data_IF_903440134805
#
_entry.id   IF_903440134805
#
_cell.length_a   1.000
_cell.length_b   1.000
_cell.length_c   1.000
_cell.angle_alpha   90.00
_cell.angle_beta   90.00
_cell.angle_gamma   90.00
#
_symmetry.space_group_name_H-M   'P 1'
#
loop_
_entity.id
_entity.type
_entity.pdbx_description
1 polymer ?
#
# COMPACT_ATOMS: atom_id res chain seq x y z
N UNK A 1 17.92 -15.23 3.89
CA UNK A 1 18.28 -14.37 4.38
C UNK A 1 17.26 -13.25 3.91
N UNK A 2 16.04 -12.57 3.67
CA UNK A 2 15.72 -11.17 2.94
C UNK A 2 15.68 -10.68 4.13
N UNK A 3 16.78 -9.46 3.50
CA UNK A 3 17.16 -7.90 4.09
C UNK A 3 15.75 -7.70 4.09
N UNK A 4 14.67 -7.52 5.11
CA UNK A 4 13.83 -6.61 5.19
C UNK A 4 14.30 -5.33 5.57
N UNK A 5 13.50 -3.94 4.44
CA UNK A 5 14.66 -2.38 4.95
C UNK A 5 14.06 -2.50 6.47
N UNK A 6 14.50 -2.74 7.15
CA UNK A 6 13.93 -1.62 8.58
C UNK A 6 14.08 -0.40 7.91
N UNK A 7 12.88 0.49 7.81
CA UNK A 7 13.07 1.88 7.88
C UNK A 7 13.25 2.76 9.14
N UNK A 8 14.26 3.34 9.55
CA UNK A 8 14.82 3.53 10.57
C UNK A 8 13.63 4.57 11.28
N UNK A 9 13.59 4.37 12.57
CA UNK A 9 12.36 4.71 13.46
C UNK A 9 12.17 6.30 13.55
N UNK A 10 13.31 6.74 13.41
CA UNK A 10 13.60 8.13 13.96
C UNK A 10 13.92 9.25 12.70
N UNK A 11 12.85 9.28 11.66
CA UNK A 11 12.51 10.58 10.54
C UNK A 11 11.03 10.70 10.74
N UNK A 12 10.71 11.67 11.38
CA UNK A 12 8.96 12.26 11.16
C UNK A 12 8.49 12.12 9.50
N UNK A 13 8.08 11.29 9.34
CA UNK A 13 7.57 11.43 7.66
C UNK A 13 6.63 11.77 7.88
N UNK A 14 6.67 13.23 6.95
CA UNK A 14 5.66 14.54 6.70
C UNK A 14 4.87 14.33 5.14
N UNK A 15 3.93 14.65 4.85
CA UNK A 15 3.44 14.83 3.27
C UNK A 15 4.16 14.80 2.10
N UNK A 16 5.15 15.38 2.33
CA UNK A 16 5.88 15.68 1.23
C UNK A 16 6.78 14.57 1.07
N UNK A 17 6.80 13.64 1.68
CA UNK A 17 7.72 12.21 1.96
C UNK A 17 6.91 11.22 0.76
N UNK A 18 5.81 11.57 0.62
CA UNK A 18 4.84 10.58 -0.71
C UNK A 18 5.30 10.90 -1.95
N UNK A 19 5.59 9.59 -2.81
CA UNK A 19 6.08 10.25 -3.95
C UNK A 19 4.82 10.27 -4.92
N UNK A 20 5.31 10.67 -5.71
CA UNK A 20 3.81 10.25 -6.91
C UNK A 20 3.31 9.05 -7.21
N UNK A 21 4.43 7.86 -7.32
CA UNK A 21 4.26 6.90 -7.29
C UNK A 21 3.43 6.05 -6.22
N UNK A 22 3.71 6.81 -4.63
CA UNK A 22 3.18 6.46 -3.54
C UNK A 22 1.90 6.57 -3.09
N UNK A 23 1.16 8.04 -4.05
CA UNK A 23 -0.07 8.47 -4.17
C UNK A 23 -0.87 7.54 -5.22
N UNK A 24 -0.25 7.21 -6.58
CA UNK A 24 -0.73 6.35 -7.64
C UNK A 24 -1.22 5.19 -7.05
N UNK A 25 -0.25 4.11 -6.53
CA UNK A 25 -0.40 3.16 -5.67
C UNK A 25 -1.39 3.18 -4.58
N UNK A 26 -1.90 3.92 -3.73
CA UNK A 26 -2.82 4.18 -2.46
C UNK A 26 -3.99 4.23 -3.48
N UNK A 27 -4.61 5.46 -4.40
CA UNK A 27 -5.21 5.75 -5.46
C UNK A 27 -5.52 4.47 -6.12
N UNK A 28 -4.85 3.45 -6.40
CA UNK A 28 -4.86 2.31 -7.40
C UNK A 28 -5.73 1.02 -6.29
N UNK A 29 -5.13 0.83 -5.05
CA UNK A 29 -6.13 0.15 -4.41
C UNK A 29 -7.12 0.74 -3.70
N UNK A 30 -7.21 1.78 -3.54
CA UNK A 30 -8.60 2.10 -3.63
C UNK A 30 -9.53 1.63 -4.63
N UNK A 31 -8.92 2.42 -5.54
CA UNK A 31 -10.07 1.93 -6.83
C UNK A 31 -10.36 0.42 -7.02
N UNK A 32 -9.57 -0.51 -6.92
CA UNK A 32 -9.93 -1.89 -7.37
C UNK A 32 -10.49 -2.48 -5.58
N UNK A 33 -10.20 -2.31 -4.45
CA UNK A 33 -10.31 -2.84 -3.44
C UNK A 33 -11.39 -2.29 -2.31
N UNK A 34 -11.61 -1.00 -2.90
CA UNK A 34 -12.63 -0.27 -1.97
C UNK A 34 -13.95 -0.39 -2.81
N UNK A 35 -13.39 0.59 -3.89
CA UNK A 35 -14.72 0.87 -4.96
C UNK A 35 -15.03 -0.26 -5.80
N UNK A 36 -14.37 -0.96 -6.64
CA UNK A 36 -14.86 -2.18 -7.41
C UNK A 36 -15.15 -3.71 -6.61
N UNK A 37 -14.30 -3.96 -5.97
CA UNK A 37 -14.32 -5.13 -4.59
C UNK A 37 -15.88 -5.23 -3.54
N UNK A 38 -15.72 -3.66 -2.69
CA UNK A 38 -16.65 -3.73 -1.99
C UNK A 38 -18.04 -2.99 -1.94
N UNK A 39 -17.66 -2.01 -3.15
CA UNK A 39 -18.88 -0.95 -3.17
C UNK A 39 -19.57 -1.41 -4.63
N UNK A 40 -18.69 -2.44 -5.45
CA UNK A 40 -19.57 -2.29 -6.58
C UNK A 40 -19.69 -3.75 -6.56
N UNK A 41 -19.18 -4.61 -5.51
CA UNK A 41 -19.39 -6.28 -5.15
C UNK A 41 -18.99 -6.69 -6.84
N UNK A 42 -17.94 -6.25 -7.57
CA UNK A 42 -17.38 -6.74 -8.76
C UNK A 42 -16.19 -7.77 -8.46
N UNK A 43 -16.52 -9.17 -9.17
CA UNK A 43 -16.36 -10.43 -8.87
C UNK A 43 -14.58 -10.91 -9.86
N UNK A 44 -13.59 -11.43 -9.76
CA UNK A 44 -12.89 -11.52 -10.86
C UNK A 44 -11.60 -10.26 -11.36
N UNK A 45 -11.73 -9.64 -9.99
CA UNK A 45 -10.57 -8.81 -10.50
C UNK A 45 -9.12 -8.77 -9.95
N UNK A 46 -8.59 -8.60 -11.30
CA UNK A 46 -6.80 -8.47 -11.12
C UNK A 46 -6.77 -7.73 -9.53
N UNK A 47 -5.54 -7.92 -8.88
CA UNK A 47 -5.13 -7.60 -8.57
C UNK A 47 -4.43 -5.96 -8.76
N UNK A 48 -4.40 -4.53 -7.58
CA UNK A 48 -3.98 -3.74 -7.74
C UNK A 48 -2.75 -3.56 -8.47
N UNK A 49 -2.19 -4.14 -8.13
CA UNK A 49 -0.69 -4.34 -8.58
C UNK A 49 -0.33 -4.87 -9.81
N UNK A 50 -0.91 -6.01 -10.33
CA UNK A 50 -1.48 -6.50 -11.89
C UNK A 50 -1.84 -5.81 -13.05
N UNK A 51 -2.50 -4.44 -12.06
CA UNK A 51 -2.51 -3.29 -13.34
C UNK A 51 -2.21 -2.20 -12.95
N UNK A 52 -1.10 -2.14 -12.60
CA UNK A 52 -0.85 -1.01 -11.97
C UNK A 52 0.50 -0.81 -12.99
N UNK A 53 1.10 0.62 -13.64
CA UNK A 53 1.93 1.13 -14.20
C UNK A 53 3.81 1.12 -13.80
N UNK A 54 3.63 0.62 -12.67
CA UNK A 54 4.65 -0.12 -11.20
C UNK A 54 4.86 -1.29 -11.22
N UNK A 55 3.97 -2.04 -11.69
CA UNK A 55 3.92 -3.69 -11.51
C UNK A 55 5.16 -4.17 -11.13
N UNK A 56 6.29 -4.00 -11.95
CA UNK A 56 7.80 -4.41 -11.27
C UNK A 56 8.09 -4.34 -10.39
N UNK A 57 8.08 -2.92 -10.24
CA UNK A 57 8.59 -2.26 -8.59
C UNK A 57 7.12 -3.40 -7.50
N UNK A 58 6.19 -3.10 -7.84
CA UNK A 58 5.12 -3.94 -6.66
C UNK A 58 5.55 -5.29 -6.41
N UNK A 59 6.06 -5.81 -7.35
CA UNK A 59 6.20 -7.37 -6.90
C UNK A 59 8.34 -7.62 -6.58
N UNK A 60 8.95 -6.64 -6.64
CA UNK A 60 10.30 -6.66 -6.65
C UNK A 60 10.59 -7.12 -4.96
N UNK A 61 9.55 -7.17 -4.16
CA UNK A 61 9.77 -7.50 -2.89
C UNK A 61 9.17 -8.62 -2.42
N UNK A 62 8.92 -9.58 -3.66
CA UNK A 62 8.02 -10.96 -3.04
C UNK A 62 6.40 -11.08 -3.07
N UNK A 63 5.91 -11.56 -3.67
CA UNK A 63 4.40 -11.66 -3.65
C UNK A 63 3.56 -10.39 -2.85
N UNK A 64 2.76 -9.24 -3.07
CA UNK A 64 2.35 -8.97 -2.32
C UNK A 64 2.48 -7.73 -1.39
N UNK A 65 4.10 -7.06 -1.31
CA UNK A 65 4.77 -6.84 0.05
C UNK A 65 5.24 -5.41 -0.47
N UNK A 66 5.43 -5.17 -1.90
CA UNK A 66 5.60 -4.02 -2.01
C UNK A 66 4.95 -2.79 -2.30
N UNK A 67 3.85 -2.30 -1.72
CA UNK A 67 2.80 -1.68 -1.06
C UNK A 67 3.16 -1.67 0.33
N UNK A 68 3.12 -2.17 1.12
CA UNK A 68 2.94 -2.05 2.31
C UNK A 68 4.18 -0.50 2.62
N UNK A 69 4.87 -0.63 2.15
CA UNK A 69 5.98 1.09 2.56
C UNK A 69 5.23 1.97 2.44
N UNK A 70 4.70 2.42 0.82
CA UNK A 70 3.26 3.20 0.66
C UNK A 70 2.19 3.44 1.69
N UNK A 71 2.02 2.16 2.50
CA UNK A 71 0.91 2.32 3.48
C UNK A 71 1.10 2.93 4.69
N UNK A 72 2.29 2.10 4.84
CA UNK A 72 3.41 2.65 6.33
C UNK A 72 3.40 4.09 6.14
N UNK A 73 3.98 4.40 4.92
CA UNK A 73 4.13 5.75 4.86
C UNK A 73 2.85 6.72 5.20
N UNK A 74 1.64 6.12 4.55
CA UNK A 74 0.56 6.70 4.61
C UNK A 74 -0.01 7.16 6.12
N UNK A 75 0.44 5.85 6.96
CA UNK A 75 -0.10 5.72 8.39
C UNK A 75 0.89 6.60 9.06
N UNK A 76 1.87 6.55 9.12
CA UNK A 76 2.79 7.27 9.85
C UNK A 76 2.39 8.84 9.52
N UNK A 77 2.22 9.27 8.66
CA UNK A 77 1.63 10.90 8.41
C UNK A 77 -0.06 10.90 8.54
N UNK A 78 -0.75 9.98 8.37
CA UNK A 78 -2.33 10.50 8.59
C UNK A 78 -2.54 10.33 10.65
N UNK A 79 -1.79 9.01 10.62
CA UNK A 79 -2.05 8.95 11.97
C UNK A 79 -3.25 7.64 12.28
N UNK A 80 -3.43 7.24 10.78
CA UNK A 80 -4.77 6.44 11.37
C UNK A 80 -3.47 4.89 10.87
N UNK A 81 -4.01 4.00 11.42
CA UNK A 81 -3.32 2.42 11.08
C UNK A 81 -4.10 1.67 10.56
N UNK A 82 -2.94 1.69 9.04
CA UNK A 82 -3.56 0.75 8.20
C UNK A 82 -2.68 -0.47 8.20
N UNK A 83 -2.87 -1.39 9.04
CA UNK A 83 -2.56 -2.75 9.49
C UNK A 83 -3.16 -3.76 8.36
N UNK A 84 -1.90 -4.51 7.48
CA UNK A 84 -2.75 -5.56 6.85
C UNK A 84 -2.32 -6.66 7.25
N UNK A 85 -3.16 -7.50 8.11
CA UNK A 85 -3.32 -8.69 9.17
C UNK A 85 -3.47 -8.34 10.59
N UNK A 86 -4.46 -9.69 11.27
CA UNK A 86 -4.76 -9.92 11.86
C UNK A 86 -5.98 -8.16 12.80
N UNK A 87 -6.44 -7.93 12.02
CA UNK A 87 -7.95 -6.99 12.28
C UNK A 87 -7.81 -5.69 13.04
N UNK A 88 -8.63 -4.53 12.55
CA UNK A 88 -8.93 -3.62 13.50
C UNK A 88 -9.10 -3.98 14.79
N UNK A 89 -8.32 -4.16 16.18
CA UNK A 89 -8.51 -3.91 16.99
C UNK A 89 -8.50 -2.25 17.76
N UNK A 90 -10.00 -2.02 17.76
CA UNK A 90 -10.39 -0.54 17.88
C UNK A 90 -9.34 -0.15 19.56
#
# INVERSE_FOLDING_TARGET
MQKVRMIPKNYGLTKEDLTEKDLYCIAKHIQINVIKRCFREEHDILDPCQTCKYERECFKSGYGYAHWDTFIKLSKITGVRMCPGAGFID
#
